data_IF_835063480212
#
_entry.id   IF_835063480212
#
_cell.length_a   1.000
_cell.length_b   1.000
_cell.length_c   1.000
_cell.angle_alpha   90.00
_cell.angle_beta   90.00
_cell.angle_gamma   90.00
#
_symmetry.space_group_name_H-M   'P 1'
#
loop_
_entity.id
_entity.type
_entity.pdbx_description
1 polymer ?
#
# COMPACT_ATOMS: atom_id res chain seq x y z
N UNK A 1 41.66 -67.89 17.07
CA UNK A 1 40.08 -67.06 16.73
C UNK A 1 40.31 -65.15 16.60
N UNK A 2 40.56 -65.07 15.78
CA UNK A 2 40.44 -63.19 15.46
C UNK A 2 39.95 -63.38 14.10
N UNK A 3 38.99 -62.68 13.70
CA UNK A 3 38.40 -62.33 12.48
C UNK A 3 37.15 -61.96 13.09
N UNK A 4 36.86 -60.68 13.18
CA UNK A 4 35.67 -60.07 12.89
C UNK A 4 35.45 -58.49 13.69
N UNK A 5 36.44 -57.79 13.75
CA UNK A 5 36.51 -56.56 13.92
C UNK A 5 36.79 -55.41 12.77
N UNK A 6 37.45 -55.74 11.74
CA UNK A 6 37.34 -54.57 10.40
C UNK A 6 36.29 -54.34 9.88
N UNK A 7 35.00 -54.87 9.94
CA UNK A 7 34.02 -54.38 9.00
C UNK A 7 33.39 -53.81 9.80
N UNK A 8 32.97 -53.10 10.83
CA UNK A 8 32.04 -52.01 11.30
C UNK A 8 32.78 -50.65 11.54
N UNK A 9 34.15 -50.57 11.48
CA UNK A 9 34.95 -49.42 11.04
C UNK A 9 34.63 -49.15 9.91
N UNK A 10 34.63 -49.77 8.94
CA UNK A 10 34.54 -48.92 7.28
C UNK A 10 32.80 -48.30 7.43
N UNK A 11 31.71 -48.83 7.61
CA UNK A 11 30.48 -48.80 7.70
C UNK A 11 30.36 -47.35 8.55
N UNK A 12 30.94 -47.23 9.62
CA UNK A 12 30.76 -46.16 10.37
C UNK A 12 31.42 -44.58 9.58
N UNK A 13 32.38 -44.82 9.39
CA UNK A 13 32.75 -44.12 8.72
C UNK A 13 32.27 -43.24 7.16
N UNK A 14 31.82 -43.97 6.78
CA UNK A 14 30.83 -43.49 5.35
C UNK A 14 29.41 -42.86 6.12
N UNK A 15 28.78 -43.77 7.21
CA UNK A 15 27.72 -42.72 7.64
C UNK A 15 27.98 -41.63 7.85
N UNK A 16 29.43 -41.39 8.69
CA UNK A 16 29.51 -39.87 9.05
C UNK A 16 29.62 -38.65 7.63
N UNK A 17 30.25 -39.16 6.76
CA UNK A 17 30.49 -38.95 5.46
C UNK A 17 29.59 -38.22 4.77
N UNK A 18 28.48 -39.09 4.87
CA UNK A 18 27.09 -38.78 4.15
C UNK A 18 26.46 -37.99 4.98
N UNK A 19 26.41 -37.52 6.34
CA UNK A 19 25.55 -36.72 6.86
C UNK A 19 26.39 -35.53 6.69
N UNK A 20 27.95 -35.69 7.09
CA UNK A 20 28.10 -34.29 6.69
C UNK A 20 27.90 -33.98 5.26
N UNK A 21 28.09 -33.95 4.15
CA UNK A 21 27.61 -34.06 2.76
C UNK A 21 26.45 -33.34 2.50
N UNK A 22 25.09 -34.22 3.28
CA UNK A 22 23.94 -33.58 3.38
C UNK A 22 23.55 -32.55 3.95
N UNK A 23 24.33 -32.11 5.12
CA UNK A 23 24.70 -30.68 6.21
C UNK A 23 25.43 -29.78 5.19
N UNK A 24 26.42 -29.86 4.72
CA UNK A 24 26.87 -28.66 3.67
C UNK A 24 25.96 -27.97 2.65
N UNK A 25 25.44 -29.69 2.15
CA UNK A 25 24.19 -29.37 0.69
C UNK A 25 23.32 -28.01 1.09
N UNK A 26 22.33 -28.70 2.22
CA UNK A 26 21.42 -28.23 3.12
C UNK A 26 21.83 -26.31 3.39
N UNK A 27 23.19 -26.07 3.78
CA UNK A 27 23.64 -25.21 4.58
C UNK A 27 24.17 -23.64 3.68
N UNK A 28 24.77 -24.61 1.95
CA UNK A 28 24.60 -23.71 0.77
C UNK A 28 23.39 -23.42 0.26
N UNK A 29 22.29 -24.23 0.25
CA UNK A 29 20.53 -23.81 -0.24
C UNK A 29 20.80 -22.61 0.76
N UNK A 30 20.84 -22.69 1.90
CA UNK A 30 20.07 -21.73 3.20
C UNK A 30 20.97 -20.65 2.58
N UNK A 31 22.12 -20.06 2.13
CA UNK A 31 22.68 -19.28 1.63
C UNK A 31 22.63 -18.46 0.72
N UNK A 32 21.98 -19.21 -0.28
CA UNK A 32 21.61 -18.38 -1.35
C UNK A 32 20.08 -17.92 -1.49
N UNK A 33 19.23 -17.91 -0.32
CA UNK A 33 18.34 -17.21 -0.14
C UNK A 33 18.14 -15.77 0.01
N UNK A 34 19.58 -15.66 0.52
CA UNK A 34 19.97 -14.14 1.70
C UNK A 34 20.91 -13.55 0.57
N UNK A 35 21.18 -13.78 -0.62
CA UNK A 35 21.90 -12.97 -1.92
C UNK A 35 21.22 -12.30 -2.60
N UNK A 36 19.61 -12.36 -3.20
CA UNK A 36 18.90 -12.05 -4.00
C UNK A 36 18.86 -9.90 -3.64
N UNK A 37 19.76 -9.46 -4.37
CA UNK A 37 19.79 -8.19 -4.82
C UNK A 37 18.57 -8.63 -5.60
N UNK A 38 17.47 -8.63 -5.41
CA UNK A 38 16.20 -9.04 -6.37
C UNK A 38 16.25 -7.65 -6.64
N UNK A 39 15.66 -7.29 -8.15
CA UNK A 39 15.19 -6.04 -8.95
C UNK A 39 14.13 -6.12 -8.68
N UNK A 40 13.65 -4.44 -7.45
CA UNK A 40 12.76 -4.11 -6.83
C UNK A 40 11.41 -4.59 -7.76
N UNK A 41 10.88 -5.72 -8.08
CA UNK A 41 9.30 -6.25 -8.58
C UNK A 41 8.84 -4.78 -8.71
N UNK A 42 8.10 -5.19 -9.86
CA UNK A 42 7.01 -4.13 -10.36
C UNK A 42 6.62 -3.49 -8.94
N UNK A 43 6.46 -1.72 -8.66
CA UNK A 43 5.76 -1.07 -7.58
C UNK A 43 4.12 -2.06 -7.66
N UNK A 44 4.01 -2.23 -6.57
CA UNK A 44 2.74 -2.95 -6.18
C UNK A 44 1.57 -2.06 -6.20
N UNK A 45 -0.16 -2.50 -6.56
CA UNK A 45 -1.00 -2.22 -6.97
C UNK A 45 -1.37 -1.25 -5.51
N UNK A 46 -2.23 -0.43 -5.74
CA UNK A 46 -2.60 0.50 -4.48
C UNK A 46 -4.54 -0.34 -4.50
N UNK A 47 -4.94 -1.20 -3.60
CA UNK A 47 -6.77 -1.52 -3.24
C UNK A 47 -7.12 -0.39 -2.41
N UNK A 48 -7.20 0.80 -3.29
CA UNK A 48 -8.23 1.85 -2.75
C UNK A 48 -9.47 1.46 -2.11
N UNK A 49 -9.92 1.42 -0.73
CA UNK A 49 -11.05 1.37 0.03
C UNK A 49 -11.60 3.05 -0.39
N UNK A 50 -12.75 2.40 -0.50
CA UNK A 50 -13.51 3.57 -0.59
C UNK A 50 -15.01 3.78 0.23
N UNK A 51 -15.53 4.48 1.26
CA UNK A 51 -16.25 5.01 2.13
C UNK A 51 -17.29 5.77 1.71
N UNK A 52 -18.37 6.08 1.86
CA UNK A 52 -19.02 7.38 1.29
C UNK A 52 -20.56 7.51 3.00
N UNK A 53 -20.28 8.41 3.56
CA UNK A 53 -21.21 8.41 4.91
C UNK A 53 -21.35 7.62 5.14
N UNK A 54 -20.00 6.76 5.78
CA UNK A 54 -20.30 5.67 6.61
C UNK A 54 -20.20 5.02 5.92
N UNK A 55 -20.76 4.05 4.79
CA UNK A 55 -21.16 3.29 4.15
C UNK A 55 -19.72 2.33 2.99
N UNK A 56 -19.61 1.57 3.43
CA UNK A 56 -18.52 0.60 2.53
C UNK A 56 -18.81 0.80 0.75
N UNK A 57 -18.38 1.32 -0.20
CA UNK A 57 -18.97 1.91 -1.70
C UNK A 57 -18.33 0.13 -2.29
N UNK A 58 -17.08 0.31 -2.45
CA UNK A 58 -15.98 -0.29 -3.41
C UNK A 58 -14.64 -0.47 -2.82
N UNK A 59 -13.98 -1.49 -3.22
CA UNK A 59 -12.49 -1.69 -3.10
C UNK A 59 -12.14 -1.78 -5.12
N UNK A 60 -10.58 -0.60 -5.01
CA UNK A 60 -10.27 -0.66 -6.60
C UNK A 60 -8.93 -0.74 -6.27
N UNK A 61 -8.56 -2.01 -7.31
CA UNK A 61 -7.10 -1.68 -7.67
C UNK A 61 -6.48 -0.79 -8.51
N UNK A 62 -5.45 0.42 -8.11
CA UNK A 62 -5.33 1.00 -8.84
C UNK A 62 -3.65 0.76 -9.00
N UNK A 63 -3.27 0.57 -9.89
CA UNK A 63 -1.61 0.82 -11.03
C UNK A 63 -0.80 1.92 -10.32
N UNK A 64 0.33 2.26 -9.87
CA UNK A 64 1.46 2.91 -10.20
C UNK A 64 1.26 4.04 -10.72
N UNK A 65 0.63 5.16 -10.31
CA UNK A 65 0.63 6.31 -11.71
C UNK A 65 -0.75 6.34 -12.33
N UNK A 66 -1.47 5.46 -12.18
CA UNK A 66 -2.84 5.15 -11.94
C UNK A 66 -3.82 6.05 -11.30
N UNK A 67 -5.27 6.25 -11.85
CA UNK A 67 -5.97 6.76 -11.19
C UNK A 67 -7.77 6.60 -10.64
N UNK A 68 -8.33 7.05 -10.17
CA UNK A 68 -9.89 6.28 -9.67
C UNK A 68 -10.67 8.08 -9.43
N UNK A 69 -11.42 7.64 -10.40
CA UNK A 69 -12.54 8.51 -10.47
C UNK A 69 -14.14 8.53 -9.21
N UNK A 70 -14.04 9.46 -8.79
CA UNK A 70 -15.25 9.47 -7.82
C UNK A 70 -15.73 10.93 -7.97
N UNK A 71 -17.34 10.61 -6.90
CA UNK A 71 -18.06 11.74 -7.13
C UNK A 71 -19.15 11.57 -5.54
N UNK A 72 -19.17 12.65 -5.24
CA UNK A 72 -19.81 12.66 -3.82
C UNK A 72 -20.49 13.57 -3.82
N UNK A 73 -21.91 14.19 -2.62
CA UNK A 73 -22.51 14.82 -2.38
C UNK A 73 -21.76 16.03 -1.52
N UNK A 74 -21.74 17.54 -1.76
CA UNK A 74 -21.73 18.46 -0.57
C UNK A 74 -21.90 17.69 0.64
N UNK A 75 -21.37 17.90 1.88
CA UNK A 75 -21.79 17.62 3.28
C UNK A 75 -22.09 15.84 3.42
N UNK A 76 -21.10 15.30 2.28
CA UNK A 76 -20.76 13.73 2.49
C UNK A 76 -19.45 13.54 3.03
N UNK A 77 -19.02 12.36 3.91
CA UNK A 77 -17.99 12.45 4.38
C UNK A 77 -17.37 11.11 3.51
N UNK A 78 -16.84 11.28 3.21
CA UNK A 78 -15.53 10.44 2.04
C UNK A 78 -14.44 9.85 2.77
N UNK A 79 -14.36 8.24 2.95
CA UNK A 79 -12.74 7.73 3.46
C UNK A 79 -12.70 7.25 2.40
N UNK A 80 -11.14 7.13 2.21
CA UNK A 80 -10.32 6.49 1.04
C UNK A 80 -9.31 5.71 2.29
N UNK A 81 -8.99 4.61 1.89
CA UNK A 81 -7.92 3.77 2.29
C UNK A 81 -6.98 3.02 1.62
N UNK A 82 -6.11 3.91 1.57
CA UNK A 82 -4.86 2.88 0.29
C UNK A 82 -4.61 1.91 0.49
N UNK A 83 -5.05 0.57 1.94
CA UNK A 83 -4.64 -0.65 1.97
C UNK A 83 -3.54 -0.76 2.22
N UNK A 84 -2.68 0.07 2.63
CA UNK A 84 -0.89 0.21 2.72
C UNK A 84 -0.72 1.45 3.45
N UNK A 85 0.42 1.85 4.29
CA UNK A 85 1.14 3.24 4.70
C UNK A 85 1.39 4.38 3.41
N UNK A 86 0.60 5.21 3.67
CA UNK A 86 0.27 6.15 2.50
C UNK A 86 0.51 7.40 3.02
N UNK A 87 1.19 8.22 2.14
CA UNK A 87 0.68 10.04 2.46
C UNK A 87 -0.10 10.29 1.68
N UNK A 88 -1.20 11.00 2.06
CA UNK A 88 -2.11 11.49 1.43
C UNK A 88 -1.98 13.11 1.48
N UNK A 89 -1.72 13.34 0.13
CA UNK A 89 -1.62 14.90 -0.26
C UNK A 89 -3.28 15.83 -1.23
N UNK A 90 -3.50 15.84 -0.03
CA UNK A 90 -5.21 17.27 -1.15
C UNK A 90 -4.87 17.88 -2.23
N UNK A 91 -5.04 17.89 -3.31
CA UNK A 91 -5.08 19.31 -4.15
C UNK A 91 -6.41 20.01 -4.76
N UNK A 92 -6.26 21.47 -4.13
CA UNK A 92 -7.38 22.32 -4.68
C UNK A 92 -7.19 22.85 -4.97
N UNK A 93 -7.49 23.51 -6.81
CA UNK A 93 -7.49 24.41 -7.49
C UNK A 93 -5.92 24.54 -7.96
N UNK A 94 -5.24 23.10 -7.83
CA UNK A 94 -3.98 22.78 -8.21
C UNK A 94 -3.12 23.37 -7.28
N UNK A 95 -3.34 23.60 -5.55
CA UNK A 95 -2.81 23.91 -4.68
C UNK A 95 -2.68 22.86 -3.82
N UNK A 96 -1.31 22.07 -3.11
CA UNK A 96 -1.07 21.53 -2.39
C UNK A 96 -1.66 21.82 -0.89
N UNK A 97 -2.71 21.48 -0.27
CA UNK A 97 -3.56 21.42 1.37
C UNK A 97 -2.72 20.66 2.42
N UNK A 98 -2.17 20.72 2.86
CA UNK A 98 -1.20 20.36 4.02
C UNK A 98 -2.27 19.74 4.92
N UNK A 99 -2.14 18.37 5.43
CA UNK A 99 -2.84 17.49 5.90
C UNK A 99 -3.97 18.04 7.69
N UNK A 100 -5.58 18.20 7.66
CA UNK A 100 -5.76 18.49 8.71
C UNK A 100 -6.28 20.10 8.38
N UNK A 101 -6.27 21.16 7.66
CA UNK A 101 -6.32 22.24 6.94
C UNK A 101 -7.41 22.10 6.20
N UNK A 102 -8.75 23.47 6.98
CA UNK A 102 -9.54 23.57 5.94
C UNK A 102 -9.52 24.26 4.65
N UNK A 103 -10.25 24.33 3.60
CA UNK A 103 -9.96 24.74 2.65
C UNK A 103 -11.61 25.47 2.10
N UNK A 104 -11.97 26.56 1.91
CA UNK A 104 -12.83 27.23 1.67
C UNK A 104 -12.49 27.23 -0.25
N UNK A 105 -12.90 26.40 -1.41
CA UNK A 105 -13.30 26.97 -2.66
C UNK A 105 -14.72 26.74 -3.14
N UNK A 106 -14.87 27.43 -3.58
CA UNK A 106 -15.86 27.25 -5.02
C UNK A 106 -17.11 27.35 -4.32
N UNK A 107 -17.05 27.84 -3.16
CA UNK A 107 -18.74 27.70 -2.24
C UNK A 107 -18.40 26.90 -1.11
N UNK A 108 -17.64 25.52 -1.10
CA UNK A 108 -17.81 24.93 -0.07
C UNK A 108 -16.29 25.12 0.84
N UNK A 109 -16.42 24.52 1.99
CA UNK A 109 -15.32 23.48 3.03
C UNK A 109 -15.11 22.75 2.59
N UNK A 110 -13.72 22.88 2.79
CA UNK A 110 -13.35 21.08 2.21
C UNK A 110 -12.56 20.96 3.29
N UNK A 111 -12.44 19.84 4.10
CA UNK A 111 -11.32 19.57 4.83
C UNK A 111 -10.40 18.01 5.16
N UNK A 112 -9.25 17.67 4.46
CA UNK A 112 -8.79 16.47 4.77
C UNK A 112 -8.04 15.79 5.87
N UNK A 113 -8.80 15.05 6.69
CA UNK A 113 -7.95 14.83 7.55
C UNK A 113 -7.23 13.31 7.59
N UNK A 114 -6.05 12.75 7.89
CA UNK A 114 -5.43 11.92 8.01
C UNK A 114 -5.82 11.17 9.22
N UNK A 115 -6.55 9.92 9.30
CA UNK A 115 -6.79 9.24 10.45
C UNK A 115 -5.77 8.32 11.00
N UNK A 116 -5.35 7.79 9.90
CA UNK A 116 -3.83 6.47 10.11
C UNK A 116 -3.07 6.66 9.12
N UNK A 117 -2.30 6.02 8.97
CA UNK A 117 -1.31 5.86 8.36
C UNK A 117 -1.38 5.24 6.81
N UNK A 118 -2.88 4.98 6.43
CA UNK A 118 -3.40 4.32 5.55
C UNK A 118 -5.02 4.84 5.04
N UNK A 119 -5.12 5.81 5.48
CA UNK A 119 -6.32 6.41 5.46
C UNK A 119 -6.41 7.86 5.63
N UNK A 120 -7.14 8.35 4.81
CA UNK A 120 -7.64 9.84 4.84
C UNK A 120 -9.21 10.48 4.86
N UNK A 121 -9.99 11.19 5.80
CA UNK A 121 -11.48 11.72 5.46
C UNK A 121 -11.53 12.61 5.05
N UNK A 122 -11.78 13.08 3.78
CA UNK A 122 -12.36 14.30 3.07
C UNK A 122 -14.04 14.32 3.52
N UNK A 123 -13.78 15.54 3.86
CA UNK A 123 -15.36 16.42 4.65
C UNK A 123 -15.93 17.30 4.26
N UNK A 124 -17.05 17.30 3.54
CA UNK A 124 -17.25 19.09 2.62
C UNK A 124 -18.62 19.53 3.41
N UNK A 125 -18.39 20.43 3.37
CA UNK A 125 -19.94 21.08 3.61
C UNK A 125 -20.01 22.56 2.73
N UNK A 126 -21.10 23.27 2.81
CA UNK A 126 -21.46 24.71 1.62
C UNK A 126 -22.79 24.33 2.53
N UNK A 127 -22.63 26.19 2.47
CA UNK A 127 -23.90 26.68 3.12
C UNK A 127 -25.48 27.15 2.14
N UNK A 128 -24.55 27.52 0.87
CA UNK A 128 -25.34 26.84 -0.41
C UNK A 128 -25.48 26.24 -1.01
N UNK A 129 -26.18 26.07 -1.89
CA UNK A 129 -26.14 25.22 -3.17
C UNK A 129 -25.24 25.73 -3.93
N UNK A 130 -23.99 24.28 -4.99
CA UNK A 130 -22.93 24.81 -4.92
C UNK A 130 -23.13 24.98 -6.53
N UNK A 131 -22.43 26.12 -6.99
CA UNK A 131 -22.73 26.79 -8.69
C UNK A 131 -22.70 25.92 -10.07
N UNK A 132 -21.56 25.27 -9.18
CA UNK A 132 -20.87 24.30 -10.29
C UNK A 132 -19.94 23.32 -9.46
N UNK A 133 -19.68 21.81 -9.71
CA UNK A 133 -19.26 20.82 -9.38
C UNK A 133 -17.81 21.18 -9.00
N UNK A 134 -17.13 20.78 -8.42
CA UNK A 134 -15.99 20.96 -7.84
C UNK A 134 -15.12 19.92 -7.91
N UNK A 135 -14.37 20.38 -8.56
CA UNK A 135 -12.83 19.05 -8.92
C UNK A 135 -11.67 19.47 -8.31
N UNK A 136 -11.48 18.39 -7.05
CA UNK A 136 -10.83 18.13 -6.39
C UNK A 136 -9.66 16.60 -6.45
N UNK A 137 -7.97 16.89 -6.28
CA UNK A 137 -7.33 15.69 -6.19
C UNK A 137 -6.87 15.39 -4.96
N UNK A 138 -6.88 13.81 -4.93
CA UNK A 138 -6.22 13.36 -3.57
C UNK A 138 -5.35 12.46 -4.25
N UNK A 139 -3.70 12.89 -3.75
CA UNK A 139 -2.72 11.57 -4.07
C UNK A 139 -1.99 10.99 -3.16
N UNK A 140 -2.38 9.65 -3.57
CA UNK A 140 -1.91 8.19 -2.12
C UNK A 140 -0.34 8.20 -2.96
N UNK A 141 0.61 8.53 -1.85
CA UNK A 141 1.94 7.86 -2.24
C UNK A 141 2.26 6.99 -1.13
N UNK A 142 2.89 5.77 -1.38
CA UNK A 142 3.14 4.59 -0.45
C UNK A 142 4.81 5.02 0.10
N UNK A 143 4.53 4.85 1.61
CA UNK A 143 5.82 5.34 2.31
C UNK A 143 6.67 4.11 2.31
N UNK A 144 6.65 2.92 1.37
CA UNK A 144 7.66 1.90 1.54
C UNK A 144 8.05 2.01 -0.26
N UNK A 145 7.61 2.73 -1.08
CA UNK A 145 8.35 2.61 -2.69
C UNK A 145 7.24 4.58 -3.18
N UNK A 146 8.29 5.40 -3.06
CA UNK A 146 7.95 6.36 -3.46
C UNK A 146 7.26 6.83 -4.84
N UNK A 147 7.72 5.32 -5.44
CA UNK A 147 7.44 5.27 -7.08
C UNK A 147 6.07 4.60 -7.51
N UNK A 148 5.37 4.43 -6.21
CA UNK A 148 3.93 3.84 -6.01
C UNK A 148 3.33 5.07 -5.44
N UNK A 149 2.29 5.60 -6.80
CA UNK A 149 1.83 6.68 -6.84
C UNK A 149 0.20 6.59 -7.02
N UNK A 150 -0.92 6.92 -6.79
CA UNK A 150 -2.13 6.66 -6.97
C UNK A 150 -2.71 8.27 -7.30
N UNK A 151 -3.88 8.47 -7.84
CA UNK A 151 -4.38 9.84 -8.24
C UNK A 151 -5.92 9.25 -7.80
N UNK A 152 -6.88 9.67 -7.05
CA UNK A 152 -8.18 10.10 -7.17
C UNK A 152 -8.73 11.30 -7.39
N UNK A 153 -9.04 11.29 -8.41
CA UNK A 153 -10.14 12.87 -8.75
C UNK A 153 -11.61 12.38 -8.21
N UNK A 154 -11.45 13.50 -7.42
CA UNK A 154 -12.81 13.62 -6.64
C UNK A 154 -13.79 14.95 -7.11
N UNK A 155 -15.02 14.37 -7.93
CA UNK A 155 -16.04 15.61 -7.81
C UNK A 155 -17.20 15.58 -6.93
N UNK A 156 -17.15 17.07 -6.18
CA UNK A 156 -18.43 17.16 -5.19
C UNK A 156 -19.07 17.76 -6.04
N UNK A 157 -20.68 17.48 -5.71
CA UNK A 157 -21.93 17.83 -6.31
C UNK A 157 -22.86 18.76 -5.49
N UNK A 158 -23.73 19.06 -5.64
CA UNK A 158 -24.53 19.49 -4.79
C UNK A 158 -25.81 17.89 -4.81
#
# INVERSE_FOLDING_TARGET
>A
MAQSQSGELSQQVGKHRFRMAIALLTAALMLSACGGGGDAGPPANFNIGVTVGGQFVSQTTVAPGGSLDLAIHVGQSLVLDAGEPAVWTLLVGGSAVTGGAQVFFAGANITATTLNRESVVVDTSAAFPLRAPIPITLVATSTFDSVQVATVNLLITN
#
